data_IF_387534968481
#
_entry.id   IF_387534968481
#
_cell.length_a   1.000
_cell.length_b   1.000
_cell.length_c   1.000
_cell.angle_alpha   90.00
_cell.angle_beta   90.00
_cell.angle_gamma   90.00
#
_symmetry.space_group_name_H-M   'P 1'
#
loop_
_entity.id
_entity.type
_entity.pdbx_description
1 polymer ?
#
# COMPACT_ATOMS: atom_id res chain seq x y z
N UNK A 1 14.27 9.94 12.67
CA UNK A 1 15.12 9.07 11.84
C UNK A 1 15.05 9.08 10.02
N UNK A 2 16.18 9.58 9.68
CA UNK A 2 16.52 8.97 8.37
C UNK A 2 16.84 7.85 7.79
N UNK A 3 15.96 7.23 7.19
CA UNK A 3 16.25 5.45 6.89
C UNK A 3 17.28 5.87 5.36
N UNK A 4 17.91 5.00 5.45
CA UNK A 4 18.62 5.07 4.18
C UNK A 4 17.96 4.88 2.28
N UNK A 5 18.87 5.46 1.51
CA UNK A 5 18.72 4.88 0.17
C UNK A 5 18.93 3.77 -0.24
N UNK A 6 18.37 2.97 -0.94
CA UNK A 6 18.36 1.31 -1.16
C UNK A 6 18.33 1.36 -2.82
N UNK A 7 19.22 0.64 -3.44
CA UNK A 7 19.15 0.53 -4.91
C UNK A 7 19.85 -0.90 -4.81
N UNK A 8 19.17 -1.70 -5.75
CA UNK A 8 18.96 -3.11 -6.25
C UNK A 8 20.62 -3.38 -6.50
N UNK A 9 21.39 -4.33 -5.99
CA UNK A 9 22.23 -4.59 -6.36
C UNK A 9 22.42 -5.32 -8.30
N UNK A 10 23.03 -5.61 -9.39
CA UNK A 10 22.89 -6.00 -10.39
C UNK A 10 22.74 -7.75 -9.84
N UNK A 11 23.38 -8.18 -8.65
CA UNK A 11 23.73 -9.27 -9.05
C UNK A 11 22.34 -9.75 -8.65
N UNK A 12 21.08 -8.92 -7.81
CA UNK A 12 19.96 -9.45 -7.72
C UNK A 12 18.66 -9.92 -8.54
N UNK A 13 19.05 -9.16 -9.70
CA UNK A 13 18.09 -9.53 -11.49
C UNK A 13 18.67 -10.94 -11.81
N UNK A 14 19.75 -11.36 -11.19
CA UNK A 14 19.98 -12.36 -11.95
C UNK A 14 19.70 -13.63 -11.38
N UNK A 15 19.52 -13.77 -10.17
CA UNK A 15 19.35 -15.35 -9.40
C UNK A 15 18.14 -15.61 -9.35
N UNK A 16 17.80 -16.11 -10.04
CA UNK A 16 16.48 -17.02 -10.14
C UNK A 16 16.00 -17.88 -9.13
N UNK A 17 16.94 -18.06 -7.84
CA UNK A 17 16.88 -18.97 -7.01
C UNK A 17 16.53 -18.26 -5.34
N UNK A 18 16.27 -16.48 -6.32
CA UNK A 18 15.84 -15.66 -4.60
C UNK A 18 14.22 -15.47 -5.10
N UNK A 19 13.61 -16.72 -4.26
CA UNK A 19 12.21 -16.23 -4.05
C UNK A 19 11.87 -15.52 -3.04
N UNK A 20 12.00 -15.14 -1.75
CA UNK A 20 11.82 -14.12 -0.80
C UNK A 20 12.67 -12.84 -0.88
N UNK A 21 11.82 -11.92 -1.28
CA UNK A 21 12.71 -10.46 -0.80
C UNK A 21 11.20 -9.91 0.14
N UNK A 22 12.35 -9.22 0.93
CA UNK A 22 12.06 -8.67 1.99
C UNK A 22 12.67 -7.14 2.07
N UNK A 23 12.05 -6.03 1.97
CA UNK A 23 12.20 -4.56 1.92
C UNK A 23 11.54 -4.18 3.48
N UNK A 24 12.62 -3.98 4.30
CA UNK A 24 12.36 -2.92 5.73
C UNK A 24 12.70 -1.57 5.65
N UNK A 25 11.52 -0.29 6.11
CA UNK A 25 12.51 0.38 6.85
C UNK A 25 13.88 1.57 5.95
N UNK A 26 13.27 1.36 4.43
CA UNK A 26 14.28 2.26 3.25
C UNK A 26 13.47 3.27 2.84
N UNK A 27 14.18 4.10 1.64
CA UNK A 27 13.61 4.51 0.70
C UNK A 27 14.07 3.95 -0.60
N UNK A 28 13.22 3.47 -0.91
CA UNK A 28 13.80 2.70 -2.91
C UNK A 28 14.19 3.94 -3.75
N UNK A 29 14.89 3.49 -4.65
CA UNK A 29 15.56 4.54 -5.35
C UNK A 29 15.11 3.71 -6.95
N UNK A 30 14.39 4.51 -7.50
CA UNK A 30 13.86 4.43 -8.95
C UNK A 30 14.86 3.31 -9.43
N UNK A 31 14.12 2.08 -9.86
CA UNK A 31 14.36 0.76 -10.19
C UNK A 31 14.52 1.07 -11.76
N UNK A 32 15.12 0.39 -12.54
CA UNK A 32 15.81 0.41 -14.19
C UNK A 32 14.71 -0.25 -14.91
N UNK A 33 14.42 0.12 -15.99
CA UNK A 33 13.13 -0.05 -17.04
C UNK A 33 13.61 -1.47 -17.29
N UNK A 34 14.75 -2.07 -17.42
CA UNK A 34 14.83 -3.55 -18.73
C UNK A 34 15.09 -4.35 -17.47
N UNK A 35 15.15 -4.58 -16.46
CA UNK A 35 15.42 -5.51 -15.30
C UNK A 35 14.12 -6.68 -14.46
N UNK A 36 14.37 -7.80 -14.36
CA UNK A 36 13.42 -8.51 -13.70
C UNK A 36 14.36 -8.92 -12.36
N UNK A 37 13.16 -9.67 -11.44
CA UNK A 37 13.42 -10.28 -10.33
C UNK A 37 12.53 -12.05 -10.57
N UNK A 38 13.22 -12.30 -11.86
CA UNK A 38 12.18 -13.72 -12.31
C UNK A 38 12.24 -14.67 -11.21
N UNK A 39 13.17 -15.18 -10.05
CA UNK A 39 13.03 -15.41 -9.19
C UNK A 39 11.68 -15.24 -8.14
N UNK A 40 11.20 -13.54 -7.70
CA UNK A 40 10.71 -13.71 -6.88
C UNK A 40 9.46 -13.91 -6.31
N UNK A 41 8.91 -14.70 -5.91
CA UNK A 41 7.70 -15.34 -5.49
C UNK A 41 6.77 -14.55 -4.38
N UNK A 42 7.87 -13.87 -3.21
CA UNK A 42 7.17 -13.56 -1.95
C UNK A 42 8.00 -12.12 -2.05
N UNK A 43 6.89 -11.11 -1.59
CA UNK A 43 7.46 -9.60 -1.55
C UNK A 43 7.17 -9.05 -0.14
N UNK A 44 7.87 -8.49 0.60
CA UNK A 44 7.38 -8.05 1.88
C UNK A 44 7.80 -6.44 1.96
N UNK A 45 7.04 -5.60 2.03
CA UNK A 45 6.85 -4.11 1.85
C UNK A 45 6.65 -3.88 3.05
N UNK A 46 7.74 -3.42 4.22
CA UNK A 46 7.13 -3.05 5.34
C UNK A 46 7.96 -1.60 5.49
N UNK A 47 7.11 -1.00 5.62
CA UNK A 47 7.57 0.98 5.66
C UNK A 47 8.61 1.44 4.97
N UNK A 48 7.93 1.37 3.27
CA UNK A 48 8.97 1.37 2.38
C UNK A 48 8.60 2.75 2.41
N UNK A 49 9.92 4.01 1.39
CA UNK A 49 9.49 4.61 0.93
C UNK A 49 10.03 4.50 -0.74
N UNK A 50 9.09 5.19 -1.58
CA UNK A 50 8.90 5.22 -2.97
C UNK A 50 9.57 6.76 -3.32
N UNK A 51 9.83 6.87 -4.64
CA UNK A 51 10.05 7.82 -5.29
C UNK A 51 8.56 8.84 -5.59
N UNK A 52 8.03 7.88 -6.31
CA UNK A 52 6.22 8.12 -6.26
C UNK A 52 5.49 7.18 -6.39
N UNK A 53 4.18 7.56 -6.87
CA UNK A 53 2.69 6.36 -7.10
C UNK A 53 3.69 5.20 -7.89
N UNK A 54 4.06 5.58 -8.79
CA UNK A 54 4.09 4.99 -9.98
C UNK A 54 5.42 4.02 -9.93
N UNK A 55 6.49 3.97 -8.94
CA UNK A 55 7.51 3.18 -8.26
C UNK A 55 7.26 1.97 -7.74
N UNK A 56 5.74 1.96 -6.99
CA UNK A 56 5.14 0.67 -6.67
C UNK A 56 4.75 -0.42 -8.02
N UNK A 57 4.25 0.09 -8.98
CA UNK A 57 3.59 -0.67 -9.97
C UNK A 57 4.88 -1.38 -10.49
N UNK A 58 6.11 -0.34 -10.58
CA UNK A 58 7.06 -0.62 -11.46
C UNK A 58 8.09 -1.96 -10.61
N UNK A 59 7.44 -1.91 -9.44
CA UNK A 59 8.60 -2.87 -8.79
C UNK A 59 7.48 -4.22 -8.92
N UNK A 60 6.41 -4.02 -8.33
CA UNK A 60 5.51 -5.04 -8.75
C UNK A 60 5.53 -5.86 -10.06
N UNK A 61 5.86 -4.94 -10.59
CA UNK A 61 5.82 -5.57 -12.96
C UNK A 61 7.53 -6.23 -13.02
N UNK A 62 8.16 -5.46 -12.34
CA UNK A 62 9.32 -6.44 -12.39
C UNK A 62 9.61 -7.83 -11.50
N UNK A 63 8.31 -7.94 -11.06
CA UNK A 63 8.26 -9.57 -9.94
C UNK A 63 7.39 -10.40 -10.60
N UNK A 64 7.65 -11.08 -12.12
CA UNK A 64 6.83 -11.74 -12.54
C UNK A 64 6.13 -13.08 -12.06
N UNK A 65 6.65 -13.53 -11.53
CA UNK A 65 6.26 -14.75 -10.33
C UNK A 65 6.20 -14.62 -9.36
N UNK A 66 5.24 -13.12 -8.65
CA UNK A 66 4.90 -12.78 -7.50
C UNK A 66 3.35 -13.52 -6.84
N UNK A 67 3.48 -14.07 -6.23
CA UNK A 67 2.62 -15.24 -5.25
C UNK A 67 2.25 -14.79 -4.35
N UNK A 68 3.26 -14.09 -3.22
CA UNK A 68 2.69 -13.48 -2.12
C UNK A 68 3.17 -12.26 -1.65
N UNK A 69 2.36 -11.22 -1.42
CA UNK A 69 2.39 -10.15 -1.10
C UNK A 69 2.32 -9.60 0.34
N UNK A 70 3.61 -8.64 0.98
CA UNK A 70 2.78 -8.08 2.24
C UNK A 70 2.93 -6.72 2.29
N UNK A 71 2.34 -6.25 3.01
CA UNK A 71 2.64 -4.19 2.75
C UNK A 71 1.72 -4.01 4.04
N UNK A 72 2.83 -3.07 4.93
CA UNK A 72 2.62 -2.65 5.70
C UNK A 72 3.42 -1.34 5.67
N UNK A 73 2.33 -0.45 5.88
CA UNK A 73 2.44 1.21 5.22
C UNK A 73 2.27 1.82 6.92
N UNK A 74 3.66 2.75 6.71
CA UNK A 74 3.77 3.89 8.01
C UNK A 74 3.47 5.32 7.47
N UNK A 75 4.02 5.80 9.02
CA UNK A 75 3.95 7.33 8.29
C UNK A 75 5.14 7.65 7.61
N UNK A 76 5.95 6.98 7.51
CA UNK A 76 7.09 6.92 6.53
C UNK A 76 7.50 6.93 4.70
N UNK A 77 6.11 6.18 4.92
CA UNK A 77 5.53 5.77 3.36
C UNK A 77 4.60 6.65 2.57
N UNK A 78 4.75 7.37 1.54
CA UNK A 78 4.74 8.14 1.33
C UNK A 78 3.33 8.59 -0.55
N UNK A 79 3.37 7.42 -0.40
CA UNK A 79 2.72 6.85 -1.73
C UNK A 79 0.78 7.15 -1.42
N UNK A 80 0.26 8.12 -2.13
CA UNK A 80 -1.34 7.83 -2.09
C UNK A 80 -1.74 7.05 -2.35
N UNK A 81 -2.12 6.59 -3.96
CA UNK A 81 -2.52 5.37 -3.99
C UNK A 81 -1.76 4.25 -4.27
N UNK A 82 -1.80 3.28 -3.41
CA UNK A 82 -1.39 2.23 -3.67
C UNK A 82 -1.48 0.96 -4.56
N UNK A 83 -1.21 1.01 -5.72
CA UNK A 83 -1.87 0.35 -7.23
C UNK A 83 -1.63 -1.00 -7.30
N UNK A 84 -2.03 -2.49 -6.82
CA UNK A 84 -1.32 -3.82 -7.06
C UNK A 84 -2.35 -4.07 -8.18
N UNK A 85 -1.25 -3.98 -9.10
CA UNK A 85 -1.87 -5.22 -10.22
C UNK A 85 -1.38 -6.08 -10.59
N UNK A 86 -1.57 -7.27 -10.22
CA UNK A 86 -0.46 -8.68 -10.01
C UNK A 86 -1.33 -9.87 -10.63
N UNK A 87 -1.63 -10.20 -11.30
CA UNK A 87 -2.27 -10.97 -12.12
C UNK A 87 -1.62 -12.69 -11.36
N UNK A 88 -0.54 -13.09 -10.84
CA UNK A 88 -0.24 -14.20 -10.24
C UNK A 88 -0.81 -13.88 -8.91
N UNK A 89 -0.54 -13.12 -8.33
CA UNK A 89 -0.54 -13.15 -6.79
C UNK A 89 -1.79 -13.75 -5.98
N UNK A 90 -1.64 -14.87 -5.12
CA UNK A 90 -2.15 -15.76 -4.88
C UNK A 90 -2.60 -15.07 -2.87
N UNK A 91 -1.85 -14.27 -2.60
CA UNK A 91 -2.00 -14.45 -0.86
C UNK A 91 -1.48 -12.53 -0.98
N UNK A 92 -2.47 -11.75 -0.44
CA UNK A 92 -2.38 -10.58 -0.12
C UNK A 92 -2.75 -10.79 1.31
N UNK A 93 -1.80 -9.86 2.05
CA UNK A 93 -2.12 -8.86 3.41
C UNK A 93 -1.19 -7.41 3.53
N UNK A 94 -2.28 -6.78 3.61
CA UNK A 94 -2.02 -5.30 4.19
C UNK A 94 -2.59 -4.77 5.19
N UNK A 95 -1.69 -4.20 6.36
CA UNK A 95 -1.36 -3.40 7.07
C UNK A 95 -1.33 -1.68 7.04
N UNK A 96 -2.16 -1.20 7.27
CA UNK A 96 -2.37 0.68 6.85
C UNK A 96 -2.83 0.78 8.47
N UNK A 97 -2.62 0.52 9.65
CA UNK A 97 -2.63 0.60 10.85
C UNK A 97 -1.95 2.05 11.68
N UNK A 98 -0.55 1.67 10.84
CA UNK A 98 0.42 2.91 11.53
C UNK A 98 0.78 4.01 11.63
N UNK A 99 -0.76 4.71 10.30
CA UNK A 99 -1.01 6.09 10.48
C UNK A 99 -1.59 6.95 11.60
N UNK A 100 -1.28 6.50 13.07
CA UNK A 100 -2.28 6.81 13.49
C UNK A 100 -0.89 7.17 14.98
N UNK A 101 0.25 7.30 14.75
CA UNK A 101 1.43 7.90 15.51
C UNK A 101 1.30 9.06 15.25
N UNK A 102 1.25 10.27 15.77
CA UNK A 102 1.56 11.54 15.70
C UNK A 102 0.15 12.55 15.40
N UNK A 103 -0.78 12.15 14.63
CA UNK A 103 -1.75 13.14 14.28
C UNK A 103 -2.16 13.85 15.39
N UNK A 104 -2.69 12.91 16.76
CA UNK A 104 -3.67 14.09 17.54
C UNK A 104 -1.67 15.35 18.61
N UNK A 105 -0.91 15.16 18.04
CA UNK A 105 0.03 16.15 18.69
C UNK A 105 0.75 17.09 18.01
N UNK A 106 0.51 17.44 16.09
CA UNK A 106 1.63 18.10 15.46
C UNK A 106 0.98 18.61 14.40
N UNK A 107 -0.71 18.28 14.36
CA UNK A 107 -1.53 19.37 13.34
C UNK A 107 -1.41 18.94 11.42
N UNK A 108 -0.63 18.07 11.22
CA UNK A 108 -0.51 16.84 10.56
C UNK A 108 -1.98 16.36 10.25
N UNK A 109 -2.97 16.86 9.97
CA UNK A 109 -3.96 16.06 9.02
C UNK A 109 -3.97 14.88 8.10
N UNK A 110 -4.83 14.47 7.67
CA UNK A 110 -4.94 13.30 6.45
C UNK A 110 -4.42 13.91 5.09
N UNK A 111 -3.57 13.31 4.46
CA UNK A 111 -3.49 13.80 2.96
C UNK A 111 -4.34 14.72 2.30
N UNK A 112 -4.88 15.93 2.08
CA UNK A 112 -5.55 16.69 1.26
C UNK A 112 -5.67 15.53 -0.04
N UNK A 113 -6.88 15.21 -0.78
CA UNK A 113 -6.94 14.34 -2.43
C UNK A 113 -7.47 12.74 -1.49
N UNK A 114 -7.35 11.76 -2.99
CA UNK A 114 -7.57 10.44 -2.32
C UNK A 114 -6.51 9.92 -2.06
N UNK A 115 -6.52 8.95 -1.11
CA UNK A 115 -5.48 7.94 -1.00
C UNK A 115 -5.77 6.72 0.16
N UNK A 116 -5.11 5.95 -0.84
CA UNK A 116 -5.33 4.27 -0.13
C UNK A 116 -4.59 3.05 -1.00
N UNK A 117 -5.90 2.05 -1.44
CA UNK A 117 -5.31 1.05 -2.27
C UNK A 117 -6.03 1.13 -3.52
N UNK A 118 -5.74 0.37 -4.33
CA UNK A 118 -6.28 -0.46 -5.78
C UNK A 118 -5.74 -1.77 -6.16
N UNK A 119 -6.18 -3.02 -5.58
CA UNK A 119 -6.46 -4.16 -6.04
C UNK A 119 -6.73 -4.64 -7.06
N UNK A 120 -5.98 -5.19 -8.28
CA UNK A 120 -6.33 -5.77 -9.06
C UNK A 120 -5.45 -7.01 -9.14
N UNK A 121 -5.89 -8.49 -9.07
CA UNK A 121 -5.39 -9.46 -8.74
C UNK A 121 -6.28 -10.67 -8.43
N UNK A 122 -6.80 -11.16 -9.58
CA UNK A 122 -7.54 -12.35 -10.41
C UNK A 122 -7.69 -13.39 -9.65
N UNK A 123 -5.68 -13.93 -9.49
CA UNK A 123 -5.50 -15.16 -9.04
C UNK A 123 -5.75 -15.30 -7.41
N UNK A 124 -6.12 -14.01 -7.04
CA UNK A 124 -6.31 -14.22 -5.42
C UNK A 124 -6.86 -15.03 -4.50
N UNK A 125 -6.33 -16.01 -3.75
CA UNK A 125 -6.59 -17.04 -2.99
C UNK A 125 -6.88 -16.39 -1.35
N UNK A 126 -6.50 -15.82 -0.84
CA UNK A 126 -6.30 -15.14 0.57
C UNK A 126 -6.09 -13.56 0.50
N UNK A 127 -6.77 -13.23 1.23
CA UNK A 127 -6.95 -11.48 1.67
C UNK A 127 -6.76 -10.85 2.86
N UNK A 128 -6.24 -9.87 3.54
CA UNK A 128 -6.38 -9.58 4.46
C UNK A 128 -5.80 -8.28 4.10
N UNK A 129 -6.68 -6.94 4.93
CA UNK A 129 -6.71 -5.98 5.03
C UNK A 129 -7.05 -5.48 6.15
N UNK A 130 -5.85 -4.36 6.96
CA UNK A 130 -6.41 -3.68 8.08
C UNK A 130 -6.10 -2.14 7.79
N UNK A 131 -6.80 -1.15 7.87
CA UNK A 131 -6.86 -0.51 7.31
C UNK A 131 -7.78 0.80 8.25
N UNK A 132 -7.02 1.87 8.40
CA UNK A 132 -7.79 2.79 9.70
C UNK A 132 -7.66 4.08 8.85
N UNK A 133 -6.52 4.38 7.86
CA UNK A 133 -5.77 5.77 7.37
C UNK A 133 -6.63 5.98 5.86
N UNK A 134 -6.90 5.40 5.08
CA UNK A 134 -7.17 5.52 3.93
C UNK A 134 -8.90 5.84 3.40
N UNK A 135 -8.81 6.75 2.93
CA UNK A 135 -10.28 7.44 2.28
C UNK A 135 -10.86 6.90 1.45
N UNK A 136 -9.81 6.17 0.20
CA UNK A 136 -10.29 5.55 -1.20
C UNK A 136 -9.51 3.90 -0.75
N UNK A 137 -10.25 2.93 -1.48
CA UNK A 137 -10.28 1.27 -1.06
C UNK A 137 -11.26 0.74 -2.25
N UNK A 138 -10.24 0.32 -3.71
CA UNK A 138 -11.49 -0.15 -4.59
C UNK A 138 -10.78 -1.96 -4.79
N UNK A 139 -11.41 -2.67 -5.01
CA UNK A 139 -11.36 -4.51 -5.07
C UNK A 139 -11.33 -4.26 -6.95
N UNK A 140 -10.90 -4.68 -7.58
CA UNK A 140 -11.03 -5.39 -8.91
C UNK A 140 -11.45 -6.91 -8.35
N UNK A 141 -12.11 -7.38 -9.50
CA UNK A 141 -12.84 -9.25 -9.69
C UNK A 141 -12.12 -9.69 -9.12
N UNK A 142 -11.94 -10.57 -7.96
CA UNK A 142 -11.47 -11.63 -7.55
C UNK A 142 -11.34 -13.17 -7.72
N UNK A 143 -12.06 -13.69 -9.11
CA UNK A 143 -12.94 -14.47 -8.71
C UNK A 143 -12.64 -15.91 -7.84
N UNK A 144 -11.67 -16.30 -7.27
CA UNK A 144 -10.57 -17.32 -7.27
C UNK A 144 -10.64 -16.84 -5.46
N UNK A 145 -10.92 -16.07 -5.00
CA UNK A 145 -11.36 -15.84 -3.91
C UNK A 145 -11.89 -16.56 -2.56
N UNK A 146 -11.04 -17.64 -1.59
CA UNK A 146 -10.80 -18.56 -0.65
C UNK A 146 -11.26 -18.12 0.90
N UNK A 147 -10.74 -17.09 1.02
CA UNK A 147 -10.44 -16.70 2.60
C UNK A 147 -10.03 -14.83 2.72
N UNK A 148 -11.10 -14.53 2.60
CA UNK A 148 -10.79 -12.67 3.09
C UNK A 148 -11.38 -12.47 4.90
N UNK A 149 -10.47 -11.14 5.00
CA UNK A 149 -10.37 -10.86 6.57
C UNK A 149 -10.33 -9.43 5.91
N UNK A 150 -11.33 -8.52 6.26
CA UNK A 150 -11.60 -6.98 5.96
C UNK A 150 -11.91 -6.12 7.02
N UNK A 151 -10.75 -5.19 7.21
CA UNK A 151 -11.18 -4.41 8.48
C UNK A 151 -10.74 -2.73 8.34
N UNK A 152 -11.56 -1.78 7.86
CA UNK A 152 -11.67 -1.04 7.24
C UNK A 152 -12.17 0.19 8.20
N UNK A 153 -11.61 1.11 8.42
CA UNK A 153 -12.25 2.36 9.28
C UNK A 153 -11.84 3.63 8.49
N UNK A 154 -12.98 4.15 8.42
CA UNK A 154 -13.18 5.69 7.56
C UNK A 154 -13.66 6.48 8.42
N UNK A 155 -12.44 7.18 9.11
CA UNK A 155 -13.04 8.16 9.92
C UNK A 155 -14.18 8.85 9.03
N UNK A 156 -15.33 9.46 9.76
CA UNK A 156 -15.88 10.46 9.23
C UNK A 156 -15.63 12.24 9.05
N UNK A 157 -16.36 12.52 8.09
CA UNK A 157 -15.30 14.04 8.00
C UNK A 157 -15.89 14.83 9.07
N UNK A 158 -15.18 15.27 9.80
CA UNK A 158 -15.78 15.99 11.19
C UNK A 158 -16.52 17.14 9.88
N UNK A 159 -17.73 17.42 10.77
CA UNK A 159 -18.64 18.45 10.53
C UNK A 159 -17.86 19.80 10.34
N UNK A 160 -17.69 20.63 9.02
CA UNK A 160 -17.60 21.89 9.02
C UNK A 160 -18.42 22.89 9.86
N UNK A 161 -18.00 23.79 10.65
CA UNK A 161 -18.44 25.36 11.29
C UNK A 161 -19.85 25.43 10.75
N UNK A 162 -20.07 25.46 8.93
CA UNK A 162 -20.70 25.75 8.17
C UNK A 162 -22.38 24.99 8.37
N UNK A 163 -22.03 23.32 8.70
CA UNK A 163 -23.34 22.49 8.77
C UNK A 163 -23.78 22.27 10.53
N UNK A 164 -22.78 23.06 11.24
CA UNK A 164 -23.87 23.28 12.28
C UNK A 164 -24.34 24.33 12.76
N UNK A 165 -24.30 25.36 11.54
CA UNK A 165 -25.24 26.63 11.78
C UNK A 165 -26.79 26.14 10.65
N UNK A 166 -26.82 25.24 9.57
CA UNK A 166 -28.38 24.74 9.12
C UNK A 166 -28.26 23.85 10.38
N UNK A 167 -28.46 22.95 11.03
CA UNK A 167 -28.94 22.26 12.47
C UNK A 167 -29.82 23.16 12.85
N UNK A 168 -29.29 23.84 13.54
CA UNK A 168 -30.17 24.90 14.54
C UNK A 168 -31.14 25.96 14.12
N UNK A 169 -31.46 25.86 12.39
CA UNK A 169 -32.57 26.80 11.92
C UNK A 169 -33.70 26.25 11.45
N UNK A 170 -33.79 24.80 12.04
CA UNK A 170 -35.09 24.01 12.52
C UNK A 170 -36.17 24.45 13.15
N UNK A 171 -35.57 24.52 14.45
CA UNK A 171 -36.13 24.45 15.55
C UNK A 171 -36.62 26.22 15.96
N UNK A 172 -37.39 26.82 15.21
CA UNK A 172 -38.50 27.56 15.61
C UNK A 172 -39.75 27.44 14.38
#
# INVERSE_FOLDING_TARGET
MLYKSFEFPQSLYLYPQLETLILEKLSLVDIPSNVSLIGVKKLHLLSVRFSSDESVTKLLSICPLLEDLVVRRSTYTNVMVFSIDVPTLKCLSIDNTSGKSHIYTSGKSRPEGVHGFVINAPSLRCFSIKDTFSNYVRFGYMPELVKASVNIVCDQPIPTEREKVQSTSSKM
#
